data_IF_339525865527
#
_entry.id   IF_339525865527
#
_cell.length_a   1.000
_cell.length_b   1.000
_cell.length_c   1.000
_cell.angle_alpha   90.00
_cell.angle_beta   90.00
_cell.angle_gamma   90.00
#
_symmetry.space_group_name_H-M   'P 1'
#
loop_
_entity.id
_entity.type
_entity.pdbx_description
1 polymer ?
#
# COMPACT_ATOMS: atom_id res chain seq x y z
N UNK A 1 38.33 17.98 4.67
CA UNK A 1 38.35 18.64 3.63
C UNK A 1 37.65 18.05 2.63
N UNK A 2 37.40 16.60 2.62
CA UNK A 2 36.53 16.01 1.39
C UNK A 2 35.24 15.88 1.56
N UNK A 3 34.44 15.86 2.94
CA UNK A 3 33.47 15.82 3.33
C UNK A 3 32.50 17.04 3.17
N UNK A 4 33.03 18.21 2.77
CA UNK A 4 32.51 19.19 2.05
C UNK A 4 32.36 19.50 1.21
N UNK A 5 33.02 18.86 0.09
CA UNK A 5 33.55 18.81 -1.42
C UNK A 5 32.09 18.04 -1.69
N UNK A 6 31.65 16.81 -0.90
CA UNK A 6 30.70 16.08 -1.03
C UNK A 6 29.67 16.47 -0.86
N UNK A 7 29.30 17.47 0.14
CA UNK A 7 28.23 17.86 0.37
C UNK A 7 27.64 18.94 -0.44
N UNK A 8 28.91 20.17 -0.87
CA UNK A 8 28.85 21.01 -1.71
C UNK A 8 28.14 20.25 -3.52
N UNK A 9 28.90 19.01 -4.11
CA UNK A 9 28.52 18.24 -5.04
C UNK A 9 27.27 17.92 -4.73
N UNK A 10 26.75 17.07 -3.77
CA UNK A 10 25.38 16.87 -3.46
C UNK A 10 24.62 18.14 -3.72
N UNK A 11 25.12 18.83 -3.40
CA UNK A 11 24.44 20.55 -3.54
C UNK A 11 24.10 20.92 -4.56
N UNK A 12 24.55 20.46 -5.70
CA UNK A 12 24.84 21.29 -7.27
C UNK A 12 24.19 20.31 -7.82
N UNK A 13 24.14 19.22 -7.52
CA UNK A 13 23.51 18.03 -8.74
C UNK A 13 21.88 18.11 -7.98
N UNK A 14 21.01 19.02 -9.23
CA UNK A 14 19.85 18.80 -9.14
C UNK A 14 19.31 17.40 -9.64
N UNK A 15 18.74 17.20 -8.66
CA UNK A 15 17.87 15.63 -8.44
C UNK A 15 17.62 14.82 -9.78
N UNK A 16 18.86 14.26 -10.67
CA UNK A 16 18.20 13.88 -12.19
C UNK A 16 17.28 12.74 -12.25
N UNK A 17 16.24 13.27 -12.73
CA UNK A 17 15.01 12.09 -12.75
C UNK A 17 15.56 11.88 -13.64
N UNK A 18 16.43 11.89 -15.09
CA UNK A 18 16.73 10.99 -15.78
C UNK A 18 18.07 9.77 -15.55
N UNK A 19 18.90 10.25 -14.30
CA UNK A 19 19.23 9.09 -13.70
C UNK A 19 19.03 7.91 -13.10
N UNK A 20 17.10 8.27 -12.44
CA UNK A 20 16.67 7.18 -11.96
C UNK A 20 16.07 6.63 -13.08
N UNK A 21 15.69 6.94 -14.19
CA UNK A 21 15.39 6.25 -15.33
C UNK A 21 16.61 5.35 -16.06
N UNK A 22 17.84 6.23 -16.00
CA UNK A 22 18.90 4.89 -16.61
C UNK A 22 19.17 3.55 -15.58
N UNK A 23 18.73 3.75 -14.51
CA UNK A 23 19.06 2.51 -13.33
C UNK A 23 17.79 1.77 -13.26
N UNK A 24 16.96 1.92 -14.18
CA UNK A 24 15.52 1.08 -13.96
C UNK A 24 15.37 -0.42 -14.13
N UNK A 25 16.39 -0.54 -15.09
CA UNK A 25 16.20 -2.20 -14.65
C UNK A 25 16.73 -2.74 -13.71
N UNK A 26 17.80 -2.37 -13.20
CA UNK A 26 18.17 -2.73 -12.22
C UNK A 26 17.62 -2.62 -10.20
N UNK A 27 16.83 -0.79 -10.91
CA UNK A 27 15.49 -0.82 -9.90
C UNK A 27 14.25 -2.18 -9.77
N UNK A 28 14.28 -2.50 -11.36
CA UNK A 28 13.30 -3.02 -11.54
C UNK A 28 13.40 -4.84 -11.09
N UNK A 29 14.55 -5.39 -11.74
CA UNK A 29 15.03 -6.49 -11.14
C UNK A 29 15.14 -6.41 -9.63
N UNK A 30 15.64 -5.44 -8.53
CA UNK A 30 15.30 -5.47 -7.07
C UNK A 30 14.20 -5.38 -6.87
N UNK A 31 13.39 -5.29 -7.25
CA UNK A 31 12.16 -4.61 -6.80
C UNK A 31 11.30 -5.71 -6.70
N UNK A 32 11.75 -7.18 -8.17
CA UNK A 32 11.30 -8.11 -8.53
C UNK A 32 11.74 -9.07 -7.34
N UNK A 33 12.64 -8.94 -6.82
CA UNK A 33 13.79 -9.84 -5.72
C UNK A 33 12.54 -9.48 -4.78
N UNK A 34 12.63 -8.12 -4.34
CA UNK A 34 11.67 -8.24 -3.13
C UNK A 34 10.52 -8.40 -3.01
N UNK A 35 10.22 -8.66 -4.32
CA UNK A 35 8.39 -8.97 -4.14
C UNK A 35 8.54 -10.80 -3.93
N UNK A 36 9.59 -11.66 -4.81
CA UNK A 36 9.18 -12.68 -4.42
C UNK A 36 10.01 -13.33 -3.19
N UNK A 37 10.86 -12.42 -2.60
CA UNK A 37 10.54 -12.84 -1.08
C UNK A 37 9.90 -12.24 -0.36
N UNK A 38 8.66 -11.38 -0.83
CA UNK A 38 7.38 -11.35 -0.08
C UNK A 38 6.15 -12.44 0.09
N UNK A 39 6.54 -13.41 -1.66
CA UNK A 39 5.67 -14.42 -1.72
C UNK A 39 6.15 -15.62 -0.54
N UNK A 40 7.51 -15.85 -0.72
CA UNK A 40 7.85 -16.81 0.26
C UNK A 40 7.96 -16.74 1.29
N UNK A 41 8.00 -15.37 2.18
CA UNK A 41 6.45 -15.36 3.26
C UNK A 41 5.53 -15.48 4.24
N UNK A 42 4.61 -15.36 2.23
CA UNK A 42 3.20 -15.53 2.39
C UNK A 42 3.39 -16.88 2.19
N UNK A 43 4.00 -18.14 1.63
CA UNK A 43 3.19 -19.33 1.77
C UNK A 43 3.31 -19.67 2.95
N UNK A 44 3.36 -19.56 4.30
CA UNK A 44 2.56 -20.08 5.29
C UNK A 44 1.42 -19.83 5.36
N UNK A 45 0.70 -18.62 5.00
CA UNK A 45 -0.16 -18.17 5.37
C UNK A 45 -1.05 -18.42 3.90
N UNK A 46 -0.69 -18.76 2.61
CA UNK A 46 -1.05 -19.23 1.50
C UNK A 46 -1.63 -20.69 1.85
N UNK A 47 -0.45 -21.47 2.58
CA UNK A 47 -0.97 -22.83 2.81
C UNK A 47 -2.08 -23.03 3.95
N UNK A 48 -1.87 -21.96 5.15
CA UNK A 48 -3.36 -22.15 5.87
C UNK A 48 -4.24 -21.84 5.05
N UNK A 49 -4.58 -20.89 4.18
CA UNK A 49 -5.89 -20.62 3.57
C UNK A 49 -6.34 -22.36 2.65
N UNK A 50 -5.35 -22.66 1.81
CA UNK A 50 -5.56 -23.73 1.14
C UNK A 50 -5.79 -25.33 2.26
N UNK A 51 -5.43 -25.31 3.13
CA UNK A 51 -5.37 -26.55 3.93
C UNK A 51 -6.53 -26.11 5.75
N UNK A 52 -7.92 -26.44 5.18
CA UNK A 52 -8.96 -26.45 6.01
C UNK A 52 -8.83 -27.86 6.72
N UNK A 53 -7.67 -28.62 6.71
CA UNK A 53 -7.74 -29.94 7.78
C UNK A 53 -7.19 -29.71 8.88
N UNK A 54 -7.64 -29.82 9.75
CA UNK A 54 -7.34 -30.32 11.13
C UNK A 54 -6.07 -30.71 11.76
N UNK A 55 -4.81 -30.73 12.51
CA UNK A 55 -5.11 -29.69 13.30
C UNK A 55 -4.88 -28.61 12.47
N UNK A 56 -5.97 -26.98 13.07
CA UNK A 56 -5.59 -25.64 12.32
C UNK A 56 -4.04 -24.98 12.16
N UNK A 57 -3.15 -25.03 11.37
CA UNK A 57 -2.26 -24.85 11.72
C UNK A 57 -2.00 -23.06 12.01
N UNK A 58 -2.78 -22.44 12.84
CA UNK A 58 -2.91 -21.01 13.13
C UNK A 58 -1.38 -20.24 13.14
N UNK A 59 -0.37 -21.24 13.85
CA UNK A 59 1.24 -20.78 14.01
C UNK A 59 1.59 -20.14 12.96
N UNK A 60 1.22 -20.82 11.58
CA UNK A 60 2.24 -20.88 10.23
C UNK A 60 1.57 -19.02 10.09
N UNK A 61 0.44 -18.49 10.49
CA UNK A 61 0.13 -16.85 10.42
C UNK A 61 0.83 -16.29 10.97
N UNK A 62 1.35 -16.80 12.44
CA UNK A 62 2.60 -15.80 13.27
C UNK A 62 3.64 -16.18 12.57
N UNK A 63 4.24 -17.32 12.05
CA UNK A 63 5.06 -17.21 11.46
C UNK A 63 5.68 -16.51 10.45
N UNK A 64 4.11 -15.98 9.17
CA UNK A 64 4.41 -15.17 8.23
C UNK A 64 4.61 -13.87 8.85
N UNK A 65 3.84 -13.28 10.10
CA UNK A 65 3.95 -12.27 10.56
C UNK A 65 5.66 -11.84 10.51
N UNK A 66 6.36 -12.77 11.90
CA UNK A 66 7.36 -12.85 12.05
C UNK A 66 8.31 -12.42 10.88
N UNK A 67 8.34 -13.70 9.60
CA UNK A 67 8.85 -12.95 8.73
C UNK A 67 9.00 -11.73 8.03
N UNK A 68 7.71 -11.24 8.09
CA UNK A 68 7.18 -9.96 7.47
C UNK A 68 7.87 -9.00 8.08
N UNK A 69 7.92 -9.19 9.83
CA UNK A 69 8.21 -7.94 10.70
C UNK A 69 10.18 -7.98 10.29
N UNK A 70 10.46 -8.93 10.68
CA UNK A 70 12.01 -9.40 10.66
C UNK A 70 13.00 -9.38 9.49
N UNK A 71 11.79 -10.11 8.33
CA UNK A 71 12.83 -10.13 7.35
C UNK A 71 12.62 -8.92 6.32
N UNK A 72 11.07 -9.04 5.55
CA UNK A 72 10.43 -7.59 4.99
C UNK A 72 10.79 -5.53 4.83
N UNK A 73 10.85 -5.71 6.90
CA UNK A 73 10.98 -4.59 6.94
C UNK A 73 12.42 -3.91 7.47
N UNK A 74 13.49 -4.47 7.34
CA UNK A 74 14.70 -4.25 7.20
C UNK A 74 15.45 -4.12 6.09
N UNK A 75 15.06 -4.68 5.00
CA UNK A 75 14.77 -4.92 3.29
C UNK A 75 14.76 -4.07 2.96
N UNK A 76 13.44 -3.51 3.28
CA UNK A 76 12.47 -2.22 2.59
C UNK A 76 13.26 -0.70 3.14
N UNK A 77 13.85 -1.16 4.19
CA UNK A 77 14.74 0.23 4.78
C UNK A 77 15.77 0.05 4.02
N UNK A 78 16.74 -0.89 3.34
CA UNK A 78 17.86 -1.17 3.32
C UNK A 78 17.55 -0.22 1.48
N UNK A 79 16.81 -1.00 0.53
CA UNK A 79 16.46 -0.68 -0.41
C UNK A 79 15.59 1.06 -0.70
N UNK A 80 15.34 1.16 0.70
CA UNK A 80 15.33 3.18 0.10
C UNK A 80 16.11 3.49 0.56
N UNK A 81 17.08 3.24 1.10
CA UNK A 81 18.60 4.09 1.09
C UNK A 81 19.75 3.64 -0.05
N UNK A 82 19.23 2.56 -0.96
CA UNK A 82 20.04 2.19 -2.14
C UNK A 82 19.29 3.59 -3.14
N UNK A 83 17.76 3.24 -3.18
CA UNK A 83 17.48 4.39 -4.30
C UNK A 83 17.67 5.36 -3.56
N UNK A 84 18.20 6.11 -2.38
CA UNK A 84 18.30 7.54 -2.42
C UNK A 84 19.68 8.02 -2.66
N UNK A 85 20.57 7.07 -2.30
CA UNK A 85 22.32 6.79 -3.43
C UNK A 85 22.40 7.57 -4.90
N UNK A 86 21.05 6.78 -5.02
CA UNK A 86 21.00 7.16 -6.52
C UNK A 86 20.45 8.26 -7.21
N UNK A 87 19.51 8.61 -6.08
CA UNK A 87 19.06 10.32 -6.14
C UNK A 87 19.74 10.98 -6.02
N UNK A 88 20.48 10.77 -5.07
CA UNK A 88 21.72 11.84 -4.49
C UNK A 88 22.90 11.30 -5.77
N UNK A 89 22.96 11.13 -7.09
CA UNK A 89 23.95 10.92 -8.25
C UNK A 89 24.86 9.44 -8.03
N UNK A 90 24.81 8.67 -6.84
CA UNK A 90 25.96 7.50 -6.91
C UNK A 90 24.85 6.31 -7.94
N UNK A 91 25.63 5.23 -8.24
CA UNK A 91 24.71 4.53 -9.20
C UNK A 91 24.17 3.52 -8.05
N UNK A 92 23.20 2.82 -8.50
CA UNK A 92 22.60 2.14 -8.15
C UNK A 92 22.76 0.42 -8.21
N UNK A 93 23.13 0.12 -6.50
CA UNK A 93 23.86 -1.33 -6.51
C UNK A 93 22.50 -2.36 -5.96
N UNK A 94 22.37 -3.82 -6.06
CA UNK A 94 21.57 -4.66 -5.63
C UNK A 94 22.10 -4.60 -4.32
N UNK A 95 23.34 -5.43 -4.08
CA UNK A 95 24.17 -5.42 -2.71
C UNK A 95 23.66 -4.38 -1.55
N UNK A 96 24.15 -3.00 -1.94
CA UNK A 96 23.22 -2.09 -1.40
C UNK A 96 21.58 -2.40 -0.77
N UNK A 97 20.69 -2.88 -1.53
CA UNK A 97 19.17 -2.81 -1.89
C UNK A 97 19.28 -4.10 -0.67
N UNK A 98 19.93 -5.19 -0.82
CA UNK A 98 19.64 -6.06 0.00
C UNK A 98 20.56 -6.31 1.31
N UNK A 99 21.28 -5.32 1.43
CA UNK A 99 22.47 -5.27 2.94
C UNK A 99 21.65 -5.45 3.84
N UNK A 100 21.83 -6.52 4.98
CA UNK A 100 21.49 -6.57 6.42
C UNK A 100 22.92 -5.97 7.48
N UNK A 101 23.88 -4.77 6.85
CA UNK A 101 24.83 -4.07 7.38
C UNK A 101 23.58 -3.60 8.54
N UNK A 102 23.82 -2.96 9.89
CA UNK A 102 23.21 -2.23 10.51
C UNK A 102 21.97 -3.12 10.47
N UNK A 103 21.76 -4.03 10.41
CA UNK A 103 20.22 -4.38 10.87
C UNK A 103 19.14 -4.16 11.82
N UNK A 104 19.77 -4.01 12.72
CA UNK A 104 19.03 -2.86 14.15
C UNK A 104 18.54 -1.57 13.77
N UNK A 105 19.42 -1.13 13.65
CA UNK A 105 18.81 0.50 13.18
C UNK A 105 17.79 0.57 12.09
N UNK A 106 18.04 -0.46 10.95
CA UNK A 106 17.27 -0.98 9.53
C UNK A 106 15.81 -1.37 10.03
N UNK A 107 15.80 -2.14 11.39
CA UNK A 107 14.62 -2.74 11.91
C UNK A 107 13.75 -1.81 12.57
N UNK A 108 14.82 -1.23 13.48
CA UNK A 108 13.97 -0.13 14.58
C UNK A 108 13.45 1.29 13.49
N UNK A 109 13.95 1.14 12.48
CA UNK A 109 13.36 2.45 11.28
C UNK A 109 12.21 2.08 10.54
N UNK A 110 12.40 0.11 10.20
CA UNK A 110 11.36 -0.16 9.60
C UNK A 110 9.84 -0.21 10.41
N UNK A 111 9.98 -1.02 11.96
CA UNK A 111 9.02 -0.79 12.75
C UNK A 111 8.73 0.69 13.14
N UNK A 112 8.96 1.93 12.97
CA UNK A 112 8.68 3.29 13.42
C UNK A 112 7.80 3.52 11.94
N UNK A 113 8.22 2.87 10.55
CA UNK A 113 7.02 3.16 9.82
C UNK A 113 6.01 2.70 9.96
N UNK A 114 6.26 1.11 10.23
CA UNK A 114 4.93 0.21 10.34
C UNK A 114 4.03 0.45 11.42
N UNK A 115 4.59 0.99 12.15
CA UNK A 115 3.71 1.89 13.37
C UNK A 115 2.53 3.01 12.95
N UNK A 116 3.63 4.10 12.45
CA UNK A 116 2.93 4.90 11.78
C UNK A 116 2.10 4.55 10.65
N UNK A 117 1.65 3.35 10.25
CA UNK A 117 0.81 3.21 9.12
C UNK A 117 -0.51 2.48 9.57
N UNK A 118 -0.32 2.09 10.83
CA UNK A 118 -1.63 1.18 11.47
C UNK A 118 -2.66 2.50 11.57
N UNK A 119 -2.92 3.60 11.89
CA UNK A 119 -4.12 4.43 12.20
C UNK A 119 -4.61 4.69 10.48
N UNK A 120 -3.27 4.59 9.53
CA UNK A 120 -4.01 4.43 7.88
C UNK A 120 -4.81 3.60 7.76
N UNK A 121 -4.25 2.45 8.40
CA UNK A 121 -5.39 1.37 7.80
C UNK A 121 -6.37 1.34 8.55
N UNK A 122 -6.61 1.74 9.61
CA UNK A 122 -8.17 1.59 10.20
C UNK A 122 -10.05 2.07 9.13
N UNK A 123 -8.95 3.12 7.95
CA UNK A 123 -10.17 3.26 7.42
C UNK A 123 -10.47 2.03 6.81
N UNK A 124 -9.92 1.26 6.28
CA UNK A 124 -9.91 -0.40 5.19
C UNK A 124 -10.52 -1.12 6.49
N UNK A 125 -10.20 -0.99 7.95
CA UNK A 125 -10.12 -2.06 8.98
C UNK A 125 -12.09 -1.94 9.04
N UNK A 126 -12.60 -0.37 9.46
CA UNK A 126 -13.75 -0.33 9.58
C UNK A 126 -14.74 -0.96 8.29
N UNK A 127 -14.05 -0.61 7.15
CA UNK A 127 -14.71 -1.18 5.82
C UNK A 127 -14.76 -2.80 6.00
N UNK A 128 -13.95 -3.56 6.47
CA UNK A 128 -13.78 -4.61 6.60
C UNK A 128 -14.73 -5.48 7.73
N UNK A 129 -15.36 -4.69 8.65
CA UNK A 129 -16.44 -4.73 9.81
C UNK A 129 -17.35 -4.43 9.52
N UNK A 130 -17.61 -3.33 8.36
CA UNK A 130 -18.54 -2.89 8.11
C UNK A 130 -19.72 -4.45 7.06
N UNK A 131 -18.38 -4.58 6.27
CA UNK A 131 -19.23 -5.09 5.22
C UNK A 131 -19.07 -7.13 6.14
N UNK A 132 -18.35 -7.44 7.07
CA UNK A 132 -18.60 -8.57 7.74
C UNK A 132 -20.14 -8.22 8.83
N UNK A 133 -20.70 -7.09 9.03
CA UNK A 133 -21.96 -6.92 10.01
C UNK A 133 -23.14 -7.23 8.46
N UNK A 134 -22.74 -6.57 7.36
CA UNK A 134 -23.25 -6.55 6.30
C UNK A 134 -23.88 -8.07 5.96
N UNK A 135 -22.68 -8.93 5.63
CA UNK A 135 -23.03 -10.15 4.99
C UNK A 135 -22.95 -11.47 5.70
N UNK A 136 -22.46 -11.52 7.23
CA UNK A 136 -22.36 -12.28 8.17
C UNK A 136 -22.75 -12.73 9.37
N UNK A 137 -23.48 -11.25 10.13
CA UNK A 137 -24.13 -11.21 11.31
C UNK A 137 -25.50 -11.30 11.15
N UNK A 138 -25.51 -12.74 11.56
CA UNK A 138 -26.94 -13.25 10.96
C UNK A 138 -27.57 -12.82 12.38
N UNK A 139 -27.24 -13.10 13.77
CA UNK A 139 -27.60 -12.44 14.91
C UNK A 139 -26.55 -12.39 16.48
N UNK A 140 -25.38 -12.94 16.44
CA UNK A 140 -24.93 -12.57 17.44
C UNK A 140 -23.86 -11.21 18.00
N UNK A 141 -24.41 -10.37 17.70
CA UNK A 141 -23.71 -9.07 18.38
C UNK A 141 -24.98 -7.86 18.07
N UNK A 142 -26.41 -8.25 17.91
CA UNK A 142 -27.39 -7.34 18.33
C UNK A 142 -27.41 -6.44 16.97
N UNK A 143 -26.52 -6.61 15.84
CA UNK A 143 -26.99 -6.08 14.64
C UNK A 143 -27.54 -6.75 13.64
N UNK A 144 -28.53 -6.84 13.40
CA UNK A 144 -29.24 -7.55 12.03
C UNK A 144 -28.29 -6.78 10.44
N UNK A 145 -27.94 -7.50 9.75
CA UNK A 145 -27.25 -6.97 8.32
C UNK A 145 -28.47 -6.76 7.86
N UNK A 146 -29.53 -7.23 8.04
CA UNK A 146 -31.23 -6.91 7.37
C UNK A 146 -31.34 -5.48 7.73
N UNK A 147 -31.09 -4.52 8.99
CA UNK A 147 -31.12 -3.32 9.18
C UNK A 147 -30.14 -2.18 8.88
N UNK A 148 -28.92 -2.79 8.23
CA UNK A 148 -27.86 -1.59 7.63
C UNK A 148 -28.71 -2.07 5.89
N UNK A 149 -28.63 -3.11 5.57
CA UNK A 149 -29.32 -2.84 4.26
C UNK A 149 -30.33 -2.11 4.08
N UNK A 150 -31.60 -2.21 5.14
CA UNK A 150 -32.65 -1.03 4.47
C UNK A 150 -32.21 -0.17 5.01
N UNK A 151 -31.23 0.96 6.11
CA UNK A 151 -30.53 1.95 5.97
C UNK A 151 -29.83 2.12 4.71
N UNK A 152 -29.13 1.63 4.05
CA UNK A 152 -28.61 1.56 2.62
C UNK A 152 -29.43 1.85 1.74
N UNK A 153 -30.54 1.19 2.13
CA UNK A 153 -32.01 1.21 0.83
C UNK A 153 -32.59 2.62 1.16
N UNK A 154 -32.89 3.11 2.30
CA UNK A 154 -33.26 4.82 2.80
C UNK A 154 -32.31 5.71 2.16
N UNK A 155 -30.61 5.87 2.66
CA UNK A 155 -29.91 6.00 1.83
C UNK A 155 -30.00 6.46 -0.06
N UNK A 156 -30.49 5.32 -0.52
CA UNK A 156 -30.76 5.64 -2.17
C UNK A 156 -31.50 6.04 -2.35
N UNK A 157 -32.70 5.54 -1.63
CA UNK A 157 -33.77 6.42 -2.18
C UNK A 157 -33.96 7.84 -2.14
N UNK A 158 -33.36 8.35 -0.89
CA UNK A 158 -32.35 9.73 -0.54
C UNK A 158 -32.05 10.30 -1.42
N UNK A 159 -30.83 9.36 -2.04
CA UNK A 159 -30.17 10.36 -3.33
C UNK A 159 -31.14 10.43 -4.70
N UNK A 160 -31.18 9.02 -4.77
CA UNK A 160 -31.59 8.89 -6.32
C UNK A 160 -33.60 8.48 -6.43
N UNK A 161 -34.24 8.56 -5.27
CA UNK A 161 -35.58 9.12 -5.53
C UNK A 161 -36.22 7.45 -5.10
N UNK A 162 -37.25 7.65 -4.96
CA UNK A 162 -38.35 6.14 -4.76
C UNK A 162 -38.25 5.09 -5.54
N UNK A 163 -37.43 5.27 -6.37
CA UNK A 163 -37.16 3.54 -7.28
C UNK A 163 -35.77 3.06 -7.12
N UNK A 164 -35.29 3.92 -6.27
CA UNK A 164 -33.69 2.89 -6.27
C UNK A 164 -33.75 1.95 -6.04
N UNK A 165 -32.80 0.90 -6.93
CA UNK A 165 -32.74 -0.56 -7.16
C UNK A 165 -31.74 -0.74 -6.49
N UNK A 166 -30.92 -2.08 -6.47
CA UNK A 166 -29.89 -2.86 -6.14
C UNK A 166 -28.46 -2.38 -6.65
N UNK A 167 -28.71 -1.27 -7.93
CA UNK A 167 -27.85 -1.12 -8.73
C UNK A 167 -27.48 0.30 -7.83
N UNK A 168 -28.13 1.02 -7.59
CA UNK A 168 -27.80 2.34 -7.03
C UNK A 168 -27.69 1.98 -5.58
N UNK A 169 -27.83 0.43 -4.88
CA UNK A 169 -27.27 1.02 -3.54
C UNK A 169 -26.06 0.31 -3.62
N UNK A 170 -25.77 -0.90 -4.42
CA UNK A 170 -24.24 -1.31 -4.88
C UNK A 170 -23.09 -0.05 -5.42
N UNK A 171 -23.53 0.74 -6.02
CA UNK A 171 -22.57 2.51 -6.52
C UNK A 171 -22.44 3.32 -5.03
N UNK A 172 -23.73 3.05 -4.32
CA UNK A 172 -22.76 3.82 -3.08
C UNK A 172 -22.18 3.49 -1.79
N UNK A 173 -21.83 1.67 -1.69
CA UNK A 173 -20.69 0.68 -1.48
C UNK A 173 -19.95 0.94 -2.09
N UNK A 174 -19.86 1.02 -3.09
CA UNK A 174 -18.66 1.30 -4.08
C UNK A 174 -17.87 2.50 -3.73
N UNK A 175 -18.62 3.46 -4.28
CA UNK A 175 -18.14 5.27 -3.73
C UNK A 175 -17.59 4.67 -1.79
N UNK A 176 -18.52 4.31 -0.95
CA UNK A 176 -17.45 4.11 0.13
C UNK A 176 -16.49 3.40 0.09
N UNK A 177 -16.25 2.29 -0.32
CA UNK A 177 -15.06 1.35 -0.26
C UNK A 177 -14.18 2.45 -0.52
N UNK A 178 -14.59 2.79 -1.78
CA UNK A 178 -13.22 3.96 -2.77
C UNK A 178 -12.58 5.08 -1.81
N UNK A 179 -13.24 5.26 -1.56
CA UNK A 179 -13.49 6.79 -0.69
C UNK A 179 -12.13 6.10 0.68
N UNK A 180 -12.67 4.76 1.51
CA UNK A 180 -11.80 4.62 2.07
C UNK A 180 -10.35 3.93 2.20
N UNK A 181 -10.43 3.39 0.65
CA UNK A 181 -9.01 3.35 0.36
C UNK A 181 -8.41 4.18 -0.46
N UNK A 182 -9.17 5.55 -0.62
CA UNK A 182 -8.71 7.01 -1.06
C UNK A 182 -7.05 7.29 -0.21
N UNK A 183 -8.11 7.04 0.87
CA UNK A 183 -7.54 7.60 2.74
C UNK A 183 -6.69 6.71 3.14
N UNK A 184 -6.25 5.56 2.96
CA UNK A 184 -5.82 4.38 2.92
C UNK A 184 -4.36 4.76 2.00
N UNK A 185 -4.52 5.09 0.85
CA UNK A 185 -3.27 5.65 -0.04
C UNK A 185 -2.85 6.74 -0.05
N UNK A 186 -3.39 8.18 0.66
CA UNK A 186 -3.13 8.95 0.99
C UNK A 186 -1.80 9.01 2.72
N UNK A 187 -2.30 7.98 3.32
CA UNK A 187 -1.67 7.64 4.19
C UNK A 187 -0.25 6.56 3.56
N UNK A 188 -0.40 6.03 2.29
CA UNK A 188 0.86 5.56 1.83
C UNK A 188 2.06 5.92 1.68
N UNK A 189 0.92 6.91 0.61
CA UNK A 189 2.34 8.31 0.09
C UNK A 189 3.09 8.60 1.22
N UNK A 190 2.07 9.69 2.26
CA UNK A 190 2.64 10.08 2.91
C UNK A 190 3.85 9.34 4.06
N UNK A 191 3.49 8.23 4.66
CA UNK A 191 4.61 7.22 5.13
C UNK A 191 5.55 7.13 4.37
N UNK A 192 5.25 6.42 3.11
CA UNK A 192 6.75 6.39 2.04
C UNK A 192 7.37 7.76 1.76
N UNK A 193 6.92 8.67 1.68
CA UNK A 193 7.40 10.28 1.34
C UNK A 193 8.53 10.50 2.85
N UNK A 194 7.94 10.14 4.16
CA UNK A 194 8.00 10.83 5.31
C UNK A 194 9.73 9.74 5.19
N UNK A 195 9.63 8.32 4.78
CA UNK A 195 11.00 7.21 4.65
C UNK A 195 11.78 7.83 3.98
N UNK A 196 11.47 8.36 2.66
CA UNK A 196 13.05 8.90 1.79
C UNK A 196 13.47 9.80 2.37
N UNK A 197 12.27 10.40 3.01
CA UNK A 197 13.14 11.92 3.70
C UNK A 197 13.91 11.75 4.96
N UNK A 198 13.90 10.38 5.37
CA UNK A 198 14.52 10.44 6.78
C UNK A 198 15.76 9.08 6.66
N UNK A 199 15.43 8.21 5.33
CA UNK A 199 16.33 7.61 5.39
C UNK A 199 17.03 8.73 4.46
N UNK A 200 18.39 8.77 4.91
CA UNK A 200 19.80 9.39 4.25
C UNK A 200 21.21 8.87 4.44
N UNK A 201 21.63 8.76 3.24
CA UNK A 201 22.80 7.96 3.89
C UNK A 201 24.18 8.52 4.40
N UNK A 202 23.66 9.71 4.34
CA UNK A 202 24.94 10.74 5.44
C UNK A 202 24.02 11.05 6.44
N UNK A 203 24.18 10.41 8.02
CA UNK A 203 23.52 10.41 9.39
C UNK A 203 23.30 11.80 9.90
N UNK A 204 24.50 12.62 9.32
CA UNK A 204 23.93 14.17 9.38
C UNK A 204 22.85 15.38 8.02
N UNK A 205 22.46 14.53 7.64
CA UNK A 205 21.70 15.07 6.26
C UNK A 205 20.14 14.61 6.78
N UNK A 206 19.71 14.11 7.81
CA UNK A 206 18.42 13.48 7.65
C UNK A 206 17.86 15.06 8.05
N UNK A 207 16.68 14.86 7.38
CA UNK A 207 15.38 16.24 8.10
C UNK A 207 14.95 15.73 9.67
N UNK A 208 14.63 16.78 10.56
CA UNK A 208 14.47 16.78 10.80
C UNK A 208 12.68 16.47 11.07
N UNK A 209 12.18 15.76 12.32
CA UNK A 209 10.61 15.35 12.65
C UNK A 209 9.75 16.62 11.95
N UNK A 210 10.22 17.78 12.30
CA UNK A 210 9.35 18.77 12.35
C UNK A 210 9.40 19.20 11.26
N UNK A 211 10.38 19.47 10.45
CA UNK A 211 10.45 20.13 9.19
C UNK A 211 9.73 19.23 7.93
N UNK A 212 9.89 17.61 8.13
CA UNK A 212 9.39 16.52 7.33
C UNK A 212 7.54 17.14 7.67
N UNK A 213 7.02 17.25 8.81
CA UNK A 213 5.89 17.47 8.78
C UNK A 213 5.61 18.98 8.46
N UNK A 214 6.27 19.65 8.24
CA UNK A 214 6.09 21.53 7.55
C UNK A 214 6.18 20.44 6.39
N UNK A 215 7.16 19.99 5.44
CA UNK A 215 7.06 19.85 3.96
C UNK A 215 5.65 19.48 3.67
N UNK A 216 5.11 18.32 4.25
CA UNK A 216 4.44 17.59 4.09
C UNK A 216 2.87 18.60 4.49
N UNK A 217 2.77 19.39 5.45
CA UNK A 217 1.76 20.04 5.43
C UNK A 217 1.65 21.24 4.57
N UNK A 218 2.60 21.78 4.15
CA UNK A 218 2.51 22.46 2.91
C UNK A 218 2.13 22.23 1.25
N UNK A 219 2.58 20.88 0.98
CA UNK A 219 2.63 20.46 -0.15
C UNK A 219 1.53 19.13 0.06
N UNK A 220 0.13 19.73 0.27
CA UNK A 220 -1.30 18.73 0.88
C UNK A 220 -1.82 18.19 -0.56
N UNK A 221 -2.02 19.40 -1.55
CA UNK A 221 -2.79 19.32 -3.19
C UNK A 221 -1.52 18.77 -3.77
N UNK A 222 0.00 18.55 -3.44
CA UNK A 222 0.65 17.71 -4.60
C UNK A 222 0.53 16.28 -3.89
N UNK A 223 0.41 16.08 -2.53
CA UNK A 223 0.32 14.60 -1.39
C UNK A 223 -0.78 13.75 -2.48
N UNK A 224 -1.94 14.79 -2.51
CA UNK A 224 -3.63 14.58 -3.13
C UNK A 224 -3.11 13.87 -5.14
N UNK A 225 -2.31 14.95 -5.30
CA UNK A 225 -2.26 14.29 -6.92
C UNK A 225 -0.83 12.80 -7.14
N UNK A 226 -0.07 12.88 -6.35
CA UNK A 226 0.59 11.81 -5.78
C UNK A 226 0.08 10.41 -5.34
N UNK A 227 -1.25 10.75 -4.42
CA UNK A 227 -1.52 9.61 -4.46
C UNK A 227 -3.02 8.99 -5.68
N UNK A 228 -3.45 9.99 -6.36
CA UNK A 228 -4.42 9.96 -7.42
C UNK A 228 -3.68 8.91 -8.27
N UNK A 229 -2.22 9.77 -8.77
CA UNK A 229 -1.81 8.81 -9.52
C UNK A 229 -1.31 6.96 -8.71
N UNK A 230 -1.27 7.01 -7.49
CA UNK A 230 -1.13 5.24 -7.21
C UNK A 230 -2.31 4.59 -7.70
N UNK A 231 -3.21 5.70 -7.41
CA UNK A 231 -4.72 5.27 -7.15
C UNK A 231 -5.47 4.49 -8.53
N UNK A 232 -4.96 5.03 -9.86
CA UNK A 232 -5.01 5.08 -11.40
C UNK A 232 -3.78 3.65 -11.57
N UNK A 233 -2.89 4.10 -10.62
CA UNK A 233 -2.18 2.53 -11.03
C UNK A 233 -2.41 1.49 -10.60
N UNK A 234 -3.42 1.70 -9.36
CA UNK A 234 -3.97 0.24 -8.88
C UNK A 234 -5.75 0.43 -8.87
N UNK A 235 -6.11 1.45 -9.97
CA UNK A 235 -7.63 1.03 -10.62
C UNK A 235 -7.90 -0.10 -10.96
N UNK A 236 -7.20 -0.83 -12.30
CA UNK A 236 -7.07 -2.32 -12.78
C UNK A 236 -7.31 -3.18 -11.48
N UNK A 237 -6.97 -3.32 -10.44
CA UNK A 237 -7.08 -4.03 -9.79
C UNK A 237 -8.56 -4.25 -9.49
N UNK A 238 -9.06 -2.79 -9.02
CA UNK A 238 -10.08 -2.32 -8.16
C UNK A 238 -11.14 -2.87 -9.18
N UNK A 239 -10.83 -2.46 -10.55
CA UNK A 239 -12.19 -2.81 -11.71
C UNK A 239 -12.19 -4.51 -11.84
N UNK A 240 -10.96 -5.18 -11.80
CA UNK A 240 -10.82 -6.17 -12.36
C UNK A 240 -11.52 -7.10 -10.71
N UNK A 241 -11.67 -6.38 -9.64
CA UNK A 241 -12.39 -7.23 -8.30
C UNK A 241 -13.51 -7.19 -8.23
N UNK A 242 -14.19 -5.38 -8.61
CA UNK A 242 -15.65 -5.31 -8.88
C UNK A 242 -16.49 -5.95 -10.10
N UNK A 243 -16.05 -6.23 -11.30
CA UNK A 243 -15.98 -6.90 -12.44
C UNK A 243 -16.54 -8.68 -11.91
N UNK A 244 -15.10 -8.95 -11.20
CA UNK A 244 -15.55 -10.29 -10.67
C UNK A 244 -16.06 -10.44 -9.61
N UNK A 245 -16.91 -9.74 -8.56
CA UNK A 245 -17.30 -9.73 -7.68
C UNK A 245 -18.92 -9.63 -8.50
N UNK A 246 -19.30 -8.60 -9.36
CA UNK A 246 -20.69 -8.67 -9.98
C UNK A 246 -20.63 -9.56 -11.32
N UNK A 247 -20.28 -9.91 -11.76
CA UNK A 247 -20.15 -11.19 -12.75
C UNK A 247 -20.49 -12.90 -12.29
N UNK A 248 -20.04 -12.58 -11.09
CA UNK A 248 -20.44 -13.92 -10.23
C UNK A 248 -21.94 -13.75 -9.62
N UNK A 249 -21.77 -12.32 -8.77
CA UNK A 249 -23.40 -11.99 -8.60
C UNK A 249 -24.22 -12.43 -9.52
N UNK A 250 -24.39 -11.96 -10.59
CA UNK A 250 -25.18 -11.62 -12.05
C UNK A 250 -25.52 -13.31 -12.08
N UNK A 251 -24.07 -14.03 -12.11
CA UNK A 251 -24.89 -15.80 -12.49
C UNK A 251 -25.31 -16.38 -11.28
N UNK A 252 -25.73 -16.11 -10.06
CA UNK A 252 -26.36 -16.30 -9.19
C UNK A 252 -27.64 -16.24 -8.93
N UNK A 253 -28.30 -15.16 -9.22
CA UNK A 253 -29.90 -14.97 -9.46
C UNK A 253 -30.16 -14.56 -8.30
N UNK A 254 -29.77 -14.43 -7.02
CA UNK A 254 -29.96 -13.89 -5.88
C UNK A 254 -28.79 -13.84 -4.82
N UNK A 255 -28.74 -12.63 -3.95
CA UNK A 255 -27.49 -12.56 -3.32
C UNK A 255 -27.68 -13.81 -2.17
N UNK A 256 -28.66 -14.55 -1.38
CA UNK A 256 -28.63 -15.40 -0.92
C UNK A 256 -27.99 -16.73 -1.19
N UNK A 257 -27.89 -16.64 -2.70
CA UNK A 257 -27.15 -18.22 -3.64
C UNK A 257 -25.29 -17.31 -3.61
N UNK A 258 -25.85 -15.75 -3.92
CA UNK A 258 -24.48 -15.54 -3.96
C UNK A 258 -23.27 -15.92 -2.70
N UNK A 259 -24.23 -15.36 -1.64
CA UNK A 259 -23.28 -15.87 -0.20
C UNK A 259 -22.14 -16.91 -0.05
N UNK A 260 -23.37 -17.61 -0.57
CA UNK A 260 -21.81 -19.17 -0.61
C UNK A 260 -21.01 -19.17 -1.42
N UNK A 261 -20.45 -18.97 -2.71
CA UNK A 261 -19.77 -18.89 -3.24
C UNK A 261 -18.45 -18.17 -2.92
N UNK A 262 -19.01 -17.10 -2.42
CA UNK A 262 -18.02 -15.99 -1.65
C UNK A 262 -16.92 -16.84 -0.64
N UNK A 263 -17.50 -18.38 -0.07
CA UNK A 263 -16.57 -18.94 0.72
C UNK A 263 -15.94 -20.16 0.02
N UNK A 264 -15.99 -19.75 -1.40
CA UNK A 264 -15.24 -20.46 -2.57
C UNK A 264 -13.81 -20.14 -2.44
N UNK A 265 -12.62 -20.96 -2.32
CA UNK A 265 -11.49 -20.68 -2.68
C UNK A 265 -11.34 -20.17 -3.86
N UNK A 266 -11.55 -20.77 -5.07
CA UNK A 266 -11.82 -20.71 -6.07
C UNK A 266 -12.28 -19.58 -6.99
N UNK A 267 -12.80 -18.77 -6.38
CA UNK A 267 -13.32 -17.36 -6.24
C UNK A 267 -12.16 -16.44 -6.22
N UNK A 268 -11.31 -16.80 -5.19
CA UNK A 268 -10.70 -15.67 -5.22
C UNK A 268 -8.82 -16.02 -5.49
N UNK A 269 -8.90 -17.07 -6.41
CA UNK A 269 -7.56 -17.44 -6.69
C UNK A 269 -7.36 -16.20 -7.83
N UNK A 270 -8.25 -16.12 -9.18
CA UNK A 270 -8.17 -15.34 -10.41
C UNK A 270 -7.63 -14.03 -9.50
N UNK A 271 -8.84 -13.90 -8.72
CA UNK A 271 -7.79 -12.13 -8.38
C UNK A 271 -7.22 -11.97 -7.50
N UNK A 272 -7.06 -13.05 -6.82
CA UNK A 272 -5.09 -12.84 -5.82
C UNK A 272 -3.95 -12.53 -7.20
N UNK A 273 -4.39 -13.73 -8.31
CA UNK A 273 -2.83 -13.98 -9.22
C UNK A 273 -3.12 -12.61 -10.32
N UNK A 274 -4.47 -12.03 -10.80
CA UNK A 274 -4.23 -10.67 -11.29
C UNK A 274 -3.39 -9.82 -10.52
N UNK A 275 -4.32 -9.73 -8.81
CA UNK A 275 -3.73 -8.47 -8.16
C UNK A 275 -1.91 -8.44 -8.01
N UNK A 276 -1.50 -10.06 -7.77
CA UNK A 276 -0.05 -10.57 -7.70
C UNK A 276 0.96 -9.51 -9.19
N UNK A 277 -0.10 -9.68 -10.67
CA UNK A 277 0.49 -9.60 -11.63
C UNK A 277 0.37 -8.11 -12.40
N UNK A 278 -0.10 -7.33 -11.50
CA UNK A 278 -0.84 -5.99 -11.85
C UNK A 278 0.17 -4.96 -10.80
N UNK A 279 0.53 -5.47 -9.11
CA UNK A 279 0.85 -5.31 -8.56
C UNK A 279 2.70 -5.33 -8.86
N UNK A 280 2.75 -6.02 -9.13
CA UNK A 280 4.27 -6.51 -10.34
C UNK A 280 4.70 -5.48 -10.86
N UNK A 281 3.61 -5.21 -12.05
CA UNK A 281 4.07 -3.97 -13.08
C UNK A 281 4.53 -3.00 -12.50
N UNK A 282 3.46 -2.34 -11.68
CA UNK A 282 2.76 -0.82 -10.77
C UNK A 282 3.87 -0.92 -10.01
N UNK A 283 4.42 -1.69 -9.07
CA UNK A 283 5.16 -1.38 -7.96
C UNK A 283 6.62 -0.36 -8.20
N UNK A 284 7.17 -0.68 -9.49
CA UNK A 284 8.58 0.60 -9.59
C UNK A 284 8.21 1.59 -9.54
N UNK A 285 7.40 2.01 -10.61
CA UNK A 285 6.88 3.35 -10.95
C UNK A 285 5.82 3.92 -9.56
N UNK A 286 5.06 3.29 -8.60
CA UNK A 286 4.64 3.46 -7.39
C UNK A 286 6.18 4.46 -6.57
N UNK A 287 6.93 3.46 -6.89
CA UNK A 287 8.11 3.30 -5.88
C UNK A 287 8.77 4.73 -6.29
N UNK A 288 9.13 5.12 -7.39
CA UNK A 288 9.40 6.12 -8.04
C UNK A 288 8.70 7.44 -8.37
N UNK A 289 7.59 7.51 -8.31
CA UNK A 289 6.68 8.89 -7.67
C UNK A 289 6.72 8.93 -6.35
N UNK A 290 6.56 8.17 -5.36
CA UNK A 290 7.12 8.29 -4.30
C UNK A 290 8.41 8.97 -3.86
N UNK A 291 9.45 8.40 -4.48
CA UNK A 291 10.24 9.31 -4.62
C UNK A 291 10.73 10.48 -4.78
N UNK A 292 10.02 10.30 -6.27
CA UNK A 292 9.99 12.01 -6.87
C UNK A 292 9.23 12.73 -6.22
N UNK A 293 8.16 12.88 -5.08
CA UNK A 293 7.79 13.47 -4.46
C UNK A 293 8.34 13.98 -3.02
N UNK A 294 8.94 13.17 -2.72
CA UNK A 294 10.24 13.37 -1.82
C UNK A 294 11.23 13.94 -1.96
N UNK A 295 11.33 14.16 -3.28
CA UNK A 295 12.64 15.07 -3.84
C UNK A 295 11.78 16.39 -4.11
N UNK A 296 10.87 16.36 -4.22
CA UNK A 296 10.14 17.99 -4.77
C UNK A 296 10.13 18.43 -3.16
N UNK A 297 9.96 17.53 -1.89
CA UNK A 297 9.71 18.43 -0.78
C UNK A 297 10.90 19.02 -0.32
N UNK A 298 12.17 18.17 -0.91
CA UNK A 298 13.48 18.59 -0.45
C UNK A 298 13.93 20.19 -1.18
N UNK A 299 13.94 19.76 -2.61
CA UNK A 299 14.04 21.16 -3.26
C UNK A 299 13.42 22.55 -3.15
N UNK A 300 11.48 22.33 -2.45
CA UNK A 300 11.14 23.28 -1.84
C UNK A 300 11.36 24.16 -0.47
N UNK A 301 12.89 23.06 0.01
CA UNK A 301 13.20 23.87 1.45
C UNK A 301 14.56 24.86 1.01
N UNK A 302 15.19 24.21 -0.28
CA UNK A 302 16.40 24.61 -0.58
C UNK A 302 16.11 26.28 -1.32
N UNK A 303 15.11 26.06 -2.00
CA UNK A 303 14.38 27.55 -2.66
C UNK A 303 13.68 28.50 -1.40
N UNK A 304 13.48 28.10 -0.24
CA UNK A 304 12.92 28.84 0.64
C UNK A 304 14.19 29.07 2.25
N UNK A 305 15.11 28.80 2.14
CA UNK A 305 16.60 29.47 2.86
C UNK A 305 17.22 29.80 2.22
#
# INVERSE_FOLDING_TARGET
MSNLQEIYEAKRYGYSFNKLIMGYPLILFSTLLHLLLRFIVLIPTIYWFNHRVFPNPWYLNIITIILGLFLILPLRASFASALEKVACGQKFSIVNGFSLSNYGEKLLIGLKWFIKMIPWSLPLMIGAVFSYIVFYSDKSYGINGASVLKTLKAVAMFIFGEHASITEMGLIMFLFFTFLYLIFIIGVVRNSTYRYLKVSPIKFAAVPDAEVRRCLVNNRIKQLLFAFLNFILLSPIVIFIYNSFWSNYKAQSDLMNFLPSLKDVNFYQPILIFMVIWYLLTLPIRRINNAAFANHCRYTRENEK
#
